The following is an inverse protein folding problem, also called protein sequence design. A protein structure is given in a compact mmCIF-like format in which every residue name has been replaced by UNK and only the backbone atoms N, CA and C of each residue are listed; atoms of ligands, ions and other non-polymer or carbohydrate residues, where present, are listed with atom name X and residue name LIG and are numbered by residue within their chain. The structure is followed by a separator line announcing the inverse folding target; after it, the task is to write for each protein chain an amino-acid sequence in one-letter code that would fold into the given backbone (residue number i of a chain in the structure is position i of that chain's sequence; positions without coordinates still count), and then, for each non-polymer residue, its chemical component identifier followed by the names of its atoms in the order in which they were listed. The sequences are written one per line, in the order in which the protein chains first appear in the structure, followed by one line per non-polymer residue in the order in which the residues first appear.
data_IF_353464149604
#
_entry.id   IF_353464149604
#
_cell.length_a   1.000
_cell.length_b   1.000
_cell.length_c   1.000
_cell.angle_alpha   90.00
_cell.angle_beta   90.00
_cell.angle_gamma   90.00
#
_symmetry.space_group_name_H-M   'P 1'
#
loop_
_entity.id
_entity.type
_entity.pdbx_description
1 polymer ?
#
# COMPACT_ATOMS: atom_id res chain seq x y z
N UNK A 1 8.76 -36.07 2.25
CA UNK A 1 9.04 -35.45 1.19
C UNK A 1 10.35 -35.12 1.62
N UNK A 2 11.02 -34.69 -0.18
CA UNK A 2 12.39 -34.75 -0.19
C UNK A 2 13.05 -33.44 0.25
N UNK A 3 14.46 -33.94 0.75
CA UNK A 3 15.42 -33.42 0.86
C UNK A 3 16.77 -32.67 -0.14
N UNK A 4 15.35 -31.79 -1.23
CA UNK A 4 16.01 -31.28 -1.91
C UNK A 4 15.96 -30.44 -2.96
N UNK A 5 14.94 -29.31 -2.46
CA UNK A 5 14.53 -28.38 -2.82
C UNK A 5 14.71 -27.17 -1.22
N UNK A 6 15.75 -26.62 -1.03
CA UNK A 6 16.65 -26.27 0.33
C UNK A 6 15.42 -25.41 0.90
N UNK A 7 14.53 -24.16 -0.05
CA UNK A 7 13.96 -23.31 0.43
C UNK A 7 12.60 -23.40 -0.12
N UNK A 8 11.19 -23.30 0.85
CA UNK A 8 10.13 -23.03 0.44
C UNK A 8 10.23 -21.51 -0.55
N UNK A 9 9.70 -21.56 -1.87
CA UNK A 9 9.35 -20.36 -1.99
C UNK A 9 8.49 -19.20 -1.65
N UNK A 10 8.69 -17.92 -1.35
CA UNK A 10 8.19 -16.91 -0.71
C UNK A 10 7.05 -16.58 -1.79
N UNK A 11 6.07 -16.58 -1.38
CA UNK A 11 4.52 -16.59 -2.49
C UNK A 11 4.01 -14.96 -1.89
N UNK A 12 4.11 -13.72 -2.41
CA UNK A 12 3.87 -12.73 -1.85
C UNK A 12 2.89 -11.96 -2.69
N UNK A 13 1.69 -11.57 -2.05
CA UNK A 13 0.40 -11.05 -2.72
C UNK A 13 0.69 -9.69 -3.23
N UNK A 14 0.79 -9.49 -4.44
CA UNK A 14 1.06 -7.96 -4.81
C UNK A 14 0.14 -7.11 -4.39
N UNK A 15 -1.20 -6.91 -4.11
CA UNK A 15 -1.87 -6.37 -3.38
C UNK A 15 -1.46 -5.91 -1.99
N UNK A 16 -1.26 -6.85 -1.31
CA UNK A 16 -0.37 -6.76 0.04
C UNK A 16 0.60 -5.94 0.02
N UNK A 17 1.81 -6.50 -0.89
CA UNK A 17 2.66 -5.39 -0.81
C UNK A 17 2.42 -4.12 -1.06
N UNK A 18 1.78 -3.69 -1.94
CA UNK A 18 1.31 -2.57 -2.26
C UNK A 18 1.00 -2.16 -1.23
N UNK A 19 -0.05 -2.80 -0.07
CA UNK A 19 -0.74 -1.97 1.01
C UNK A 19 -0.21 -2.10 2.55
N UNK A 20 0.99 -2.73 2.40
CA UNK A 20 1.89 -2.70 3.95
C UNK A 20 3.14 -2.32 3.66
N UNK A 21 3.38 -2.21 2.07
CA UNK A 21 4.77 -2.34 1.82
C UNK A 21 5.58 -3.86 1.48
N UNK A 22 6.80 -4.08 0.32
CA UNK A 22 7.23 -4.82 0.23
C UNK A 22 8.12 -5.60 1.41
N UNK A 23 8.64 -4.89 1.95
CA UNK A 23 9.50 -5.56 2.78
C UNK A 23 8.51 -6.03 4.17
N UNK A 24 7.39 -4.78 4.52
CA UNK A 24 6.37 -5.66 5.41
C UNK A 24 5.55 -6.81 5.24
N UNK A 25 5.56 -7.28 3.69
CA UNK A 25 4.64 -7.94 3.43
C UNK A 25 5.56 -9.32 3.31
N UNK A 26 6.54 -9.29 2.95
CA UNK A 26 7.80 -10.33 3.24
C UNK A 26 8.24 -10.86 4.77
N UNK A 27 8.02 -9.82 5.49
CA UNK A 27 8.24 -10.33 6.79
C UNK A 27 6.89 -11.11 7.73
N UNK A 28 5.84 -10.32 7.10
CA UNK A 28 4.43 -10.94 7.38
C UNK A 28 4.78 -12.57 7.00
N UNK A 29 4.67 -12.80 5.45
CA UNK A 29 4.76 -14.23 5.14
C UNK A 29 5.98 -15.02 5.64
N UNK A 30 6.88 -14.56 5.87
CA UNK A 30 7.74 -15.71 6.25
C UNK A 30 7.14 -16.01 8.23
N UNK A 31 6.56 -14.51 8.88
CA UNK A 31 6.41 -14.90 10.30
C UNK A 31 5.10 -16.08 9.96
N UNK A 32 4.39 -15.83 9.55
CA UNK A 32 2.91 -16.31 9.34
C UNK A 32 3.46 -18.08 8.90
N UNK A 33 4.46 -18.11 8.18
CA UNK A 33 4.79 -19.81 7.92
C UNK A 33 5.49 -20.08 9.19
N UNK A 34 6.39 -19.37 9.52
CA UNK A 34 6.95 -19.86 11.23
C UNK A 34 5.58 -20.21 12.38
N UNK A 35 4.70 -19.03 12.19
CA UNK A 35 3.91 -19.19 13.23
C UNK A 35 2.65 -20.60 12.61
N UNK A 36 2.63 -20.83 11.14
CA UNK A 36 1.79 -22.25 10.87
C UNK A 36 2.60 -23.55 11.69
N UNK A 37 3.92 -23.84 11.44
CA UNK A 37 4.86 -24.76 12.08
C UNK A 37 4.72 -24.78 12.89
N UNK A 38 5.54 -23.54 13.87
CA UNK A 38 5.98 -23.27 15.45
C UNK A 38 4.93 -22.47 16.46
N UNK A 39 3.73 -22.41 15.97
CA UNK A 39 2.69 -21.17 16.51
C UNK A 39 2.47 -22.34 17.63
N UNK A 40 2.56 -21.81 18.46
CA UNK A 40 1.79 -22.22 19.80
C UNK A 40 0.67 -21.47 20.24
N UNK A 41 -0.25 -22.45 20.53
CA UNK A 41 -1.69 -21.55 21.20
C UNK A 41 -1.03 -21.72 22.90
N UNK A 42 -1.01 -19.98 23.23
CA UNK A 42 -0.78 -19.68 24.63
C UNK A 42 -2.20 -19.33 25.65
N UNK A 43 -3.28 -19.44 25.15
CA UNK A 43 -4.43 -18.88 25.94
C UNK A 43 -5.30 -20.59 25.53
N UNK A 44 -6.32 -20.50 26.23
CA UNK A 44 -7.20 -21.59 26.11
C UNK A 44 -8.51 -21.14 25.40
N UNK A 45 -8.24 -19.79 24.81
CA UNK A 45 -9.76 -19.13 24.75
C UNK A 45 -9.52 -18.14 23.61
N UNK A 46 -8.05 -17.91 23.10
CA UNK A 46 -7.70 -17.45 21.56
C UNK A 46 -7.67 -17.96 20.48
N UNK A 47 -8.50 -17.94 19.11
CA UNK A 47 -7.68 -19.22 17.71
C UNK A 47 -6.05 -18.62 17.79
N UNK A 48 -5.64 -17.33 18.33
CA UNK A 48 -5.01 -16.69 17.96
C UNK A 48 -3.37 -17.38 18.13
N UNK A 49 -2.44 -18.19 16.97
CA UNK A 49 -1.36 -18.43 17.18
C UNK A 49 -0.28 -17.91 17.55
N UNK A 50 0.97 -17.82 18.87
CA UNK A 50 1.66 -16.85 18.87
C UNK A 50 2.89 -17.47 19.30
N UNK A 51 3.93 -16.81 17.98
CA UNK A 51 5.21 -17.50 17.89
C UNK A 51 6.63 -16.85 18.85
N UNK A 52 7.22 -18.15 19.36
CA UNK A 52 8.46 -17.39 20.32
C UNK A 52 9.14 -16.90 18.98
N UNK A 53 10.08 -15.76 18.94
CA UNK A 53 10.84 -15.56 18.38
C UNK A 53 12.43 -15.01 19.17
N UNK A 54 13.54 -15.58 19.30
CA UNK A 54 14.33 -15.08 19.90
C UNK A 54 14.68 -14.25 18.61
N UNK A 55 15.64 -12.60 19.37
CA UNK A 55 16.24 -11.60 18.56
C UNK A 55 17.26 -11.74 18.16
N UNK A 56 17.93 -12.93 18.43
CA UNK A 56 18.99 -13.92 17.70
C UNK A 56 18.51 -14.25 16.24
N UNK A 57 17.38 -14.78 16.23
CA UNK A 57 16.38 -15.65 15.16
C UNK A 57 16.47 -14.47 13.84
N UNK A 58 16.62 -12.94 13.95
CA UNK A 58 15.18 -12.36 13.23
C UNK A 58 16.51 -11.93 12.31
N UNK A 59 17.85 -11.24 12.48
CA UNK A 59 18.76 -11.33 11.50
C UNK A 59 19.19 -12.81 10.38
N UNK A 60 19.00 -14.53 11.09
CA UNK A 60 18.99 -15.55 10.43
C UNK A 60 17.66 -15.34 9.85
N UNK A 61 16.48 -15.36 9.79
CA UNK A 61 15.44 -15.31 9.54
C UNK A 61 15.73 -14.05 7.81
N UNK A 62 16.43 -13.16 8.14
CA UNK A 62 16.06 -12.32 7.10
C UNK A 62 17.48 -11.47 6.65
N UNK A 63 18.55 -12.66 6.02
CA UNK A 63 19.81 -11.86 6.12
C UNK A 63 20.08 -10.75 5.20
N UNK A 64 18.98 -10.86 4.16
CA UNK A 64 18.83 -9.20 3.27
C UNK A 64 19.08 -8.21 3.93
N UNK A 65 18.32 -8.01 4.98
CA UNK A 65 18.24 -6.74 5.80
C UNK A 65 18.94 -6.52 6.89
N UNK A 66 19.47 -5.30 6.97
CA UNK A 66 20.16 -5.19 8.55
C UNK A 66 19.11 -5.07 9.88
N UNK A 67 19.61 -4.95 10.93
CA UNK A 67 18.92 -5.37 11.84
C UNK A 67 17.86 -4.64 12.17
N UNK A 68 18.11 -2.88 11.96
CA UNK A 68 17.20 -1.64 11.83
C UNK A 68 15.97 -2.21 10.87
N UNK A 69 16.50 -2.06 9.90
CA UNK A 69 15.35 -2.14 8.72
C UNK A 69 14.41 -3.63 9.40
N UNK A 70 15.03 -4.68 10.00
CA UNK A 70 14.34 -5.72 10.29
C UNK A 70 13.11 -5.14 11.64
N UNK A 71 13.73 -4.21 12.40
CA UNK A 71 13.21 -4.24 13.69
C UNK A 71 12.03 -2.77 12.87
N UNK A 72 12.39 -2.05 12.10
CA UNK A 72 11.33 -1.17 11.44
C UNK A 72 10.05 -1.57 10.64
N UNK A 73 10.21 -2.30 10.01
CA UNK A 73 9.31 -3.85 9.17
C UNK A 73 8.28 -3.99 10.86
N UNK A 74 9.18 -4.40 11.63
CA UNK A 74 8.74 -4.73 12.61
C UNK A 74 7.13 -3.87 13.45
N UNK A 75 7.92 -2.93 13.99
CA UNK A 75 7.50 -1.45 13.85
C UNK A 75 6.32 -1.38 13.39
N UNK A 76 6.84 -1.25 12.24
CA UNK A 76 5.62 -0.56 11.01
C UNK A 76 3.93 -1.52 10.82
N UNK A 77 4.23 -2.91 11.03
CA UNK A 77 3.64 -4.02 11.33
C UNK A 77 2.81 -3.85 12.97
N UNK A 78 3.41 -3.60 13.81
CA UNK A 78 2.96 -3.52 15.33
C UNK A 78 1.65 -2.32 14.83
N UNK A 79 2.17 -0.99 14.32
CA UNK A 79 2.00 0.21 14.23
C UNK A 79 0.32 0.34 13.46
N UNK A 80 0.36 -1.06 12.46
CA UNK A 80 -0.91 -0.83 11.51
C UNK A 80 -1.66 -2.24 12.23
N UNK A 81 -1.55 -2.43 13.18
CA UNK A 81 -2.40 -3.67 14.02
C UNK A 81 -2.02 -4.95 13.64
N UNK A 82 -1.51 -4.89 12.55
CA UNK A 82 -1.46 -6.58 11.86
C UNK A 82 -0.59 -7.40 12.66
N UNK A 83 0.43 -6.76 13.67
CA UNK A 83 1.52 -7.74 14.18
C UNK A 83 1.66 -7.19 15.78
N UNK A 84 0.79 -8.69 16.63
CA UNK A 84 0.79 -8.32 18.15
C UNK A 84 2.26 -8.73 18.50
N UNK A 85 3.11 -7.92 19.51
CA UNK A 85 4.19 -8.07 19.70
C UNK A 85 4.29 -8.29 21.77
N UNK A 86 4.67 -9.02 22.09
CA UNK A 86 4.98 -9.04 23.41
C UNK A 86 6.07 -9.49 24.32
N UNK A 87 7.22 -8.66 24.86
CA UNK A 87 8.56 -9.35 24.75
C UNK A 87 8.14 -9.43 26.55
N UNK A 88 9.00 -11.30 26.75
CA UNK A 88 9.23 -11.81 27.50
C UNK A 88 10.41 -11.07 28.75
N UNK A 89 9.80 -11.17 29.70
CA UNK A 89 10.75 -10.68 31.18
C UNK A 89 12.07 -10.98 30.94
N UNK A 90 12.59 -12.11 29.87
CA UNK A 90 13.43 -12.57 30.01
C UNK A 90 14.30 -12.17 28.50
N UNK A 91 15.18 -10.85 28.79
CA UNK A 91 15.37 -9.64 27.31
C UNK A 91 15.49 -10.28 25.91
N UNK A 92 15.67 -11.60 26.20
CA UNK A 92 16.16 -12.10 24.44
C UNK A 92 15.26 -12.85 23.55
N UNK A 93 13.72 -12.63 24.64
CA UNK A 93 12.94 -13.95 23.53
C UNK A 93 11.58 -12.77 22.98
N UNK A 94 10.68 -12.37 22.34
CA UNK A 94 9.60 -12.32 21.85
C UNK A 94 8.55 -12.79 21.71
N UNK A 95 7.48 -12.86 22.24
CA UNK A 95 6.02 -13.36 21.08
C UNK A 95 5.44 -12.37 19.97
N UNK A 96 5.03 -13.39 19.12
CA UNK A 96 4.71 -12.68 17.98
C UNK A 96 3.50 -13.15 17.48
N UNK A 97 2.47 -12.90 17.92
CA UNK A 97 1.19 -13.38 17.07
C UNK A 97 0.80 -12.12 15.86
N UNK A 98 0.18 -13.05 14.55
CA UNK A 98 -0.24 -12.27 13.64
C UNK A 98 -2.00 -12.00 14.14
N UNK A 99 -2.00 -11.32 14.20
CA UNK A 99 -3.78 -10.68 13.70
C UNK A 99 -4.47 -10.57 13.00
N UNK A 100 -5.20 -11.59 12.55
CA UNK A 100 -6.11 -12.04 11.15
C UNK A 100 -7.58 -11.04 11.27
N UNK A 101 -7.48 -10.49 12.67
CA UNK A 101 -8.63 -9.35 12.36
C UNK A 101 -9.16 -9.28 11.19
N UNK A 102 -10.35 -9.71 10.68
CA UNK A 102 -10.69 -9.60 9.34
C UNK A 102 -10.87 -7.88 9.00
N UNK A 103 -10.70 -6.94 9.60
CA UNK A 103 -10.79 -5.27 9.53
C UNK A 103 -9.57 -4.38 9.33
N UNK A 104 -8.36 -5.07 9.83
CA UNK A 104 -7.22 -4.63 9.69
C UNK A 104 -6.43 -4.18 8.29
N UNK A 105 -7.18 -5.38 7.10
CA UNK A 105 -6.10 -5.40 5.80
C UNK A 105 -7.62 -4.48 4.86
N UNK A 106 -8.57 -4.72 5.50
CA UNK A 106 -9.28 -3.86 4.58
C UNK A 106 -9.08 -2.19 4.91
N UNK A 107 -8.42 -1.82 5.94
CA UNK A 107 -8.34 -0.37 6.10
C UNK A 107 -7.31 0.29 4.97
N UNK A 108 -5.81 -0.43 5.00
CA UNK A 108 -4.90 0.48 4.62
C UNK A 108 -5.24 0.25 2.47
N UNK A 109 -5.37 0.94 1.90
CA UNK A 109 -5.68 1.11 1.07
C UNK A 109 -4.59 0.75 -0.13
N UNK A 110 -4.14 -0.37 -1.16
CA UNK A 110 -3.26 -0.46 -2.03
C UNK A 110 -2.63 0.58 -2.60
N UNK A 111 -0.99 0.70 -2.02
CA UNK A 111 -0.46 1.70 -2.21
C UNK A 111 0.09 0.95 -4.15
N UNK A 112 0.67 1.89 -4.80
CA UNK A 112 1.44 1.25 -5.86
C UNK A 112 2.54 0.34 -6.08
N UNK A 113 3.28 -0.53 -6.71
CA UNK A 113 4.88 -1.12 -6.79
C UNK A 113 5.40 0.23 -6.91
N UNK A 114 6.32 0.23 -5.82
CA UNK A 114 7.85 0.70 -6.23
C UNK A 114 8.62 0.10 -6.73
N UNK A 115 8.70 0.13 -8.29
CA UNK A 115 10.08 -0.09 -8.87
C UNK A 115 11.47 -0.04 -8.66
N UNK A 116 12.02 -0.62 -7.61
CA UNK A 116 13.52 -0.65 -8.08
C UNK A 116 14.40 -1.20 -8.56
N UNK A 117 15.29 -0.27 -9.12
CA UNK A 117 17.30 -0.94 -9.80
C UNK A 117 18.07 0.63 -9.85
N UNK A 118 18.76 1.13 -9.09
CA UNK A 118 19.73 1.11 -8.95
C UNK A 118 20.28 1.82 -9.68
N UNK A 119 22.18 2.26 -9.30
CA UNK A 119 22.74 3.34 -7.75
C UNK A 119 23.41 4.24 -8.40
N UNK A 120 24.15 4.99 -7.22
CA UNK A 120 24.80 6.11 -6.95
C UNK A 120 25.24 7.43 -8.30
N UNK A 121 25.17 8.78 -6.90
CA UNK A 121 26.86 9.28 -7.15
C UNK A 121 25.89 10.33 -5.53
N UNK A 122 27.64 10.24 -4.99
CA UNK A 122 27.72 11.30 -3.75
C UNK A 122 27.44 12.53 -3.98
N UNK A 123 27.10 13.37 -3.56
CA UNK A 123 27.61 14.75 -3.19
C UNK A 123 27.44 15.35 -2.56
N UNK A 124 28.21 15.55 -1.13
CA UNK A 124 27.70 16.74 -0.08
C UNK A 124 27.69 17.98 -0.50
N UNK A 125 26.60 18.59 0.33
CA UNK A 125 26.62 20.04 0.82
C UNK A 125 26.35 21.16 -0.41
N UNK A 126 26.16 22.63 0.34
CA UNK A 126 26.04 23.19 1.30
C UNK A 126 24.54 23.67 2.14
N UNK A 127 24.43 23.08 3.19
CA UNK A 127 23.73 24.19 4.48
C UNK A 127 22.85 25.54 4.02
N UNK A 128 21.74 25.71 3.96
CA UNK A 128 20.58 26.89 4.87
C UNK A 128 20.06 26.16 5.95
N UNK A 129 20.90 26.45 6.97
CA UNK A 129 19.84 26.33 8.37
C UNK A 129 19.07 27.50 7.98
N UNK A 130 17.71 26.94 8.83
CA UNK A 130 17.03 27.17 10.09
C UNK A 130 15.97 26.59 10.34
N UNK A 131 16.41 25.95 11.91
CA UNK A 131 15.51 25.67 13.09
C UNK A 131 14.84 24.68 13.00
N UNK A 132 15.09 23.80 14.01
CA UNK A 132 14.09 22.92 14.60
C UNK A 132 14.85 21.46 14.89
N UNK A 133 15.26 20.88 15.99
CA UNK A 133 16.23 20.02 16.56
C UNK A 133 14.42 19.27 17.04
N UNK A 134 14.24 17.60 17.16
CA UNK A 134 13.59 17.19 17.58
C UNK A 134 12.34 17.12 17.56
N UNK A 135 12.04 16.45 16.61
CA UNK A 135 10.41 16.02 16.72
C UNK A 135 9.95 14.63 15.89
N UNK A 136 10.27 13.67 16.05
CA UNK A 136 9.73 12.64 15.86
C UNK A 136 8.31 12.25 16.16
N UNK A 137 7.40 13.40 15.69
CA UNK A 137 5.85 14.15 16.02
C UNK A 137 5.39 14.61 14.79
N UNK A 138 4.49 13.62 14.38
CA UNK A 138 3.59 14.75 13.06
C UNK A 138 3.57 16.19 13.46
N UNK A 139 3.25 16.72 12.01
CA UNK A 139 2.80 18.04 12.37
C UNK A 139 1.11 18.30 11.90
N UNK A 140 0.24 19.27 12.18
CA UNK A 140 -0.80 19.27 11.86
C UNK A 140 -1.01 20.21 10.22
N UNK A 141 -1.60 20.03 9.40
CA UNK A 141 -1.41 20.57 8.10
C UNK A 141 -1.91 22.24 8.75
N UNK A 142 -0.78 23.14 8.47
CA UNK A 142 -0.94 24.56 7.64
C UNK A 142 -2.04 24.93 6.97
N UNK A 143 -2.41 26.57 7.25
CA UNK A 143 -3.99 27.18 7.09
C UNK A 143 -3.13 27.64 5.29
N UNK A 144 -2.49 27.66 4.83
CA UNK A 144 -1.66 28.04 3.61
C UNK A 144 -0.84 26.95 2.92
N UNK A 145 -0.86 25.60 3.37
CA UNK A 145 -0.09 24.80 3.20
C UNK A 145 -0.12 24.55 1.21
N UNK A 146 0.96 24.58 1.29
CA UNK A 146 0.33 24.32 -0.50
C UNK A 146 1.61 22.71 -0.58
N UNK A 147 1.62 21.82 -1.92
CA UNK A 147 2.26 20.86 -2.08
C UNK A 147 3.31 21.62 -2.54
N UNK A 148 4.70 20.78 -2.41
CA UNK A 148 5.57 21.34 -3.05
C UNK A 148 6.06 20.83 -4.52
N UNK A 149 6.84 21.62 -5.30
CA UNK A 149 6.61 21.72 -6.61
C UNK A 149 6.88 20.15 -7.17
N UNK A 150 7.80 19.39 -6.59
CA UNK A 150 7.90 17.80 -6.42
C UNK A 150 7.03 17.03 -6.74
N UNK A 151 6.17 16.80 -5.74
CA UNK A 151 5.04 16.53 -5.62
C UNK A 151 4.22 16.76 -7.33
N UNK A 152 3.92 17.97 -7.33
CA UNK A 152 2.94 18.11 -8.60
C UNK A 152 3.88 17.99 -9.37
N UNK A 153 5.33 17.73 -9.52
CA UNK A 153 5.67 17.32 -10.76
C UNK A 153 5.57 15.38 -10.86
N UNK A 154 5.52 14.95 -10.03
CA UNK A 154 5.15 13.51 -9.68
C UNK A 154 3.88 13.16 -10.40
N UNK A 155 2.53 13.88 -9.77
CA UNK A 155 1.37 14.14 -10.46
C UNK A 155 1.37 14.03 -11.81
N UNK A 156 1.89 15.34 -12.25
CA UNK A 156 2.18 15.60 -14.23
C UNK A 156 2.25 14.56 -14.52
N UNK A 157 3.74 13.42 -14.31
CA UNK A 157 4.28 12.09 -14.75
C UNK A 157 3.17 11.08 -14.97
N UNK A 158 2.18 11.08 -14.53
CA UNK A 158 0.70 10.24 -14.39
C UNK A 158 -0.34 11.09 -15.18
N UNK A 159 0.44 12.21 -15.93
CA UNK A 159 -0.51 12.64 -17.14
C UNK A 159 -1.90 13.39 -16.43
N UNK A 160 -1.62 13.87 -15.02
CA UNK A 160 -2.47 14.57 -14.57
C UNK A 160 -2.53 16.14 -14.75
N UNK A 161 -3.52 17.07 -14.97
CA UNK A 161 -3.89 18.22 -15.78
C UNK A 161 -3.50 19.05 -14.23
N UNK A 162 -2.33 19.75 -14.45
CA UNK A 162 -2.28 20.81 -13.27
C UNK A 162 -2.98 21.81 -12.37
N UNK A 163 -4.48 22.28 -13.58
CA UNK A 163 -5.12 23.00 -12.85
C UNK A 163 -6.23 22.01 -11.82
N UNK A 164 -6.33 20.64 -12.62
CA UNK A 164 -7.05 19.19 -11.35
C UNK A 164 -6.22 19.09 -10.31
N UNK A 165 -4.91 18.97 -10.17
CA UNK A 165 -4.01 18.64 -8.92
C UNK A 165 -4.55 20.29 -8.38
N UNK A 166 -4.06 21.39 -8.35
CA UNK A 166 -4.32 22.67 -7.91
C UNK A 166 -5.98 22.61 -7.46
N UNK A 167 -6.85 22.06 -7.91
CA UNK A 167 -7.83 22.36 -7.21
C UNK A 167 -8.48 21.59 -6.37
N UNK A 168 -7.70 20.44 -5.99
CA UNK A 168 -7.74 19.75 -4.85
C UNK A 168 -7.33 20.10 -3.58
N UNK A 169 -6.32 21.44 -3.56
CA UNK A 169 -6.01 21.63 -2.52
C UNK A 169 -6.65 22.21 -1.52
N UNK A 170 -7.32 23.07 -1.87
CA UNK A 170 -8.63 24.06 -0.41
C UNK A 170 -9.27 22.71 -0.05
N UNK A 171 -10.07 22.08 -0.43
CA UNK A 171 -10.20 20.83 -0.12
C UNK A 171 -10.20 19.98 1.00
N UNK A 172 -8.71 19.31 0.79
CA UNK A 172 -7.61 18.34 0.97
C UNK A 172 -7.11 19.38 2.37
N UNK A 173 -6.78 20.51 2.33
CA UNK A 173 -6.42 21.47 3.14
C UNK A 173 -7.75 21.24 4.33
N UNK A 174 -8.89 21.68 4.15
CA UNK A 174 -9.83 22.01 5.13
C UNK A 174 -10.11 20.47 5.47
N UNK A 175 -10.62 19.18 4.74
CA UNK A 175 -10.51 18.18 5.29
C UNK A 175 -9.41 18.02 6.65
N UNK A 176 -8.07 18.29 6.28
CA UNK A 176 -7.58 17.69 7.42
C UNK A 176 -7.53 18.66 8.49
N UNK A 177 -7.77 20.00 8.29
CA UNK A 177 -7.53 20.99 9.33
C UNK A 177 -9.01 20.39 10.37
N UNK A 178 -9.83 20.39 9.98
CA UNK A 178 -11.05 20.00 10.36
C UNK A 178 -11.15 18.34 11.53
N UNK A 179 -9.97 17.64 10.92
CA UNK A 179 -9.65 16.34 11.18
C UNK A 179 -8.27 16.32 12.52
N UNK A 180 -7.63 17.41 12.39
CA UNK A 180 -6.56 18.09 13.91
C UNK A 180 -5.56 16.57 13.69
N UNK A 181 -5.31 15.77 12.77
CA UNK A 181 -4.47 14.60 12.29
C UNK A 181 -2.78 15.37 12.27
N UNK A 182 -1.99 15.00 13.09
CA UNK A 182 -0.40 15.38 12.54
C UNK A 182 -0.10 14.38 12.08
N UNK A 183 0.38 14.09 10.82
CA UNK A 183 1.32 13.79 9.70
C UNK A 183 3.04 14.28 9.77
N UNK A 184 3.77 13.41 9.37
CA UNK A 184 5.09 13.38 8.75
C UNK A 184 5.24 14.04 7.29
N UNK A 185 4.71 14.05 6.25
CA UNK A 185 4.79 14.12 5.15
C UNK A 185 3.08 14.57 4.54
N UNK A 186 2.58 15.47 4.27
CA UNK A 186 1.34 16.16 3.88
C UNK A 186 1.16 15.81 2.42
N UNK A 187 2.64 16.63 1.74
CA UNK A 187 3.07 16.25 0.81
C UNK A 187 2.89 14.74 0.19
N UNK A 188 3.02 13.82 0.55
CA UNK A 188 2.93 12.28 0.14
C UNK A 188 1.62 12.34 0.39
N UNK A 189 1.02 12.46 1.44
CA UNK A 189 -0.59 12.45 1.55
C UNK A 189 -1.37 12.80 0.58
N UNK A 190 -1.03 13.98 0.26
CA UNK A 190 -1.55 14.68 -1.11
C UNK A 190 -1.56 14.39 -2.30
N UNK A 191 -0.37 13.81 -2.72
CA UNK A 191 0.22 12.87 -4.02
C UNK A 191 -0.87 12.01 -3.88
N UNK A 192 -1.59 11.15 -3.34
CA UNK A 192 -1.71 9.59 -2.77
C UNK A 192 -3.11 10.34 -3.33
N UNK A 193 -3.99 11.50 -2.65
CA UNK A 193 -4.97 12.00 -2.81
C UNK A 193 -5.52 12.57 -4.35
N UNK A 194 -4.40 13.09 -4.35
CA UNK A 194 -4.72 13.41 -6.63
C UNK A 194 -4.83 11.95 -7.09
N UNK A 195 -4.27 11.26 -6.79
CA UNK A 195 -3.80 10.18 -7.50
C UNK A 195 -5.57 9.38 -7.32
N UNK A 196 -5.87 9.29 -6.54
CA UNK A 196 -7.24 8.66 -6.34
C UNK A 196 -8.38 9.35 -6.64
N UNK A 197 -8.44 10.98 -6.65
CA UNK A 197 -9.50 11.67 -6.76
C UNK A 197 -9.12 11.31 -8.92
N UNK A 198 -7.71 11.88 -9.07
CA UNK A 198 -7.69 11.38 -11.09
C UNK A 198 -8.41 9.99 -11.11
N UNK A 199 -8.26 8.66 -10.78
CA UNK A 199 -8.84 7.42 -10.89
C UNK A 199 -10.24 7.54 -11.03
N UNK A 200 -10.98 8.14 -10.03
CA UNK A 200 -12.42 8.43 -9.95
C UNK A 200 -12.60 8.96 -10.87
N UNK A 201 -11.51 10.44 -11.37
CA UNK A 201 -12.56 11.14 -12.80
C UNK A 201 -12.53 10.60 -13.57
N UNK A 202 -11.12 9.70 -13.68
CA UNK A 202 -11.43 8.72 -15.12
C UNK A 202 -12.41 7.82 -15.36
N UNK A 203 -12.50 7.39 -14.33
CA UNK A 203 -14.24 6.26 -14.37
C UNK A 203 -15.39 6.90 -14.48
N UNK A 204 -15.69 8.12 -13.95
CA UNK A 204 -16.72 8.94 -14.02
C UNK A 204 -16.50 9.45 -15.39
N UNK A 205 -15.52 9.59 -15.99
CA UNK A 205 -15.73 10.38 -17.42
C UNK A 205 -16.27 9.27 -18.44
N UNK A 206 -15.60 8.34 -18.09
CA UNK A 206 -15.24 6.58 -19.42
C UNK A 206 -17.15 6.17 -19.37
N UNK A 207 -17.67 6.48 -17.87
CA UNK A 207 -18.62 6.12 -17.26
C UNK A 207 -19.73 6.63 -17.98
N UNK A 208 -19.76 7.92 -18.23
CA UNK A 208 -20.29 9.59 -18.70
C UNK A 208 -20.49 9.14 -20.41
N UNK A 209 -19.29 8.73 -20.56
CA UNK A 209 -19.36 8.54 -22.50
C UNK A 209 -19.91 6.97 -23.01
N UNK A 210 -19.84 6.31 -21.87
CA UNK A 210 -20.69 4.80 -21.81
C UNK A 210 -22.47 5.42 -21.42
N UNK A 211 -22.73 6.11 -20.74
CA UNK A 211 -23.68 6.90 -20.40
C UNK A 211 -24.31 7.79 -21.57
N UNK A 212 -24.10 7.26 -22.95
CA UNK A 212 -25.29 8.24 -23.84
C UNK A 212 -26.81 7.63 -23.77
N UNK A 213 -27.23 8.82 -24.65
CA UNK A 213 -28.59 8.40 -24.69
C UNK A 213 -28.73 7.44 -25.87
N UNK A 214 -29.14 5.93 -25.53
CA UNK A 214 -28.88 5.16 -26.60
C UNK A 214 -30.01 5.62 -27.88
N UNK A 215 -29.91 5.98 -28.83
CA UNK A 215 -30.40 6.42 -30.19
C UNK A 215 -30.83 5.23 -30.69
N UNK A 216 -31.97 5.64 -31.81
CA UNK A 216 -32.48 4.58 -32.66
C UNK A 216 -31.55 3.65 -33.62
N UNK A 217 -30.81 4.46 -33.70
CA UNK A 217 -29.60 3.79 -34.83
C UNK A 217 -28.58 3.20 -33.94
N UNK A 218 -28.22 2.82 -32.68
CA UNK A 218 -27.36 2.54 -31.66
C UNK A 218 -26.82 0.59 -32.32
N UNK A 219 -25.84 0.88 -32.67
CA UNK A 219 -25.02 -0.21 -32.97
C UNK A 219 -24.19 -0.53 -32.09
N UNK A 220 -23.92 -2.25 -31.73
CA UNK A 220 -22.45 -2.12 -31.00
C UNK A 220 -21.11 -1.85 -31.20
N UNK A 221 -20.51 -1.60 -30.35
CA UNK A 221 -19.02 -0.87 -30.63
C UNK A 221 -18.39 -2.00 -31.63
N UNK A 222 -17.13 -1.57 -32.56
CA UNK A 222 -16.11 -2.95 -32.96
C UNK A 222 -16.12 -3.67 -31.86
N UNK A 223 -15.38 -2.95 -30.73
CA UNK A 223 -14.55 -3.99 -29.70
C UNK A 223 -15.89 -4.54 -29.05
N UNK A 224 -17.24 -4.51 -28.97
CA UNK A 224 -18.22 -5.23 -28.21
C UNK A 224 -18.37 -6.42 -29.08
N UNK A 225 -18.56 -6.32 -30.75
CA UNK A 225 -18.67 -7.33 -31.71
C UNK A 225 -17.69 -8.20 -31.07
N UNK A 226 -16.11 -7.74 -31.10
CA UNK A 226 -15.21 -8.60 -31.34
C UNK A 226 -15.27 -9.43 -29.83
N UNK A 227 -15.40 -8.75 -28.44
CA UNK A 227 -16.18 -9.81 -27.36
C UNK A 227 -16.98 -10.31 -27.15
N UNK A 228 -17.88 -10.01 -28.18
CA UNK A 228 -19.35 -11.36 -28.16
C UNK A 228 -18.79 -12.06 -28.96
N UNK A 229 -18.14 -12.34 -30.30
CA UNK A 229 -17.68 -13.23 -30.99
C UNK A 229 -16.49 -14.34 -30.31
N UNK A 230 -15.66 -13.46 -29.19
CA UNK A 230 -15.03 -14.36 -28.44
C UNK A 230 -15.33 -15.29 -27.22
N UNK A 231 -16.83 -14.97 -27.55
CA UNK A 231 -17.39 -15.67 -25.98
C UNK A 231 -18.43 -16.76 -27.01
N UNK A 232 -18.12 -16.94 -28.20
CA UNK A 232 -18.97 -17.86 -28.92
C UNK A 232 -20.55 -17.14 -29.50
N UNK A 233 -20.64 -16.20 -29.27
CA UNK A 233 -21.66 -15.33 -30.30
C UNK A 233 -21.89 -15.05 -31.21
N UNK A 234 -22.63 -15.88 -32.40
CA UNK A 234 -22.33 -15.51 -33.83
C UNK A 234 -23.08 -14.11 -33.95
N UNK A 235 -22.27 -13.18 -35.09
CA UNK A 235 -22.90 -12.20 -35.91
C UNK A 235 -24.37 -12.14 -36.29
N UNK A 236 -24.29 -13.36 -36.75
CA UNK A 236 -26.09 -13.29 -37.03
C UNK A 236 -26.79 -12.85 -36.03
N UNK A 237 -26.95 -13.51 -35.12
CA UNK A 237 -27.53 -13.34 -33.57
C UNK A 237 -27.66 -12.16 -33.40
N UNK A 238 -26.58 -11.33 -33.12
CA UNK A 238 -26.31 -10.07 -33.14
C UNK A 238 -26.68 -9.39 -33.68
N UNK A 239 -27.01 -9.11 -35.04
CA UNK A 239 -27.70 -8.77 -36.23
C UNK A 239 -29.57 -8.66 -36.21
N UNK A 240 -30.09 -9.87 -35.24
CA UNK A 240 -30.86 -10.04 -35.24
C UNK A 240 -31.59 -9.25 -34.15
N UNK A 241 -30.87 -9.00 -33.49
CA UNK A 241 -31.14 -8.55 -31.89
C UNK A 241 -31.03 -7.45 -31.80
N UNK A 242 -30.15 -6.76 -32.73
CA UNK A 242 -30.45 -5.01 -33.03
C UNK A 242 -31.39 -4.41 -33.58
#
# INVERSE_FOLDING_TARGET
MSKLVPEQPLVISPTLAATVGLGEAVMLQVLAELIRHRGQQRHSDSGIRWLCLEERELPRLFPFWSMTESLEYRQSLQNLGVLKVEHVSDAQSTWIAIDDGGEAIAQAKPFPPETNEMPKVKSALPVSERLGAGSNAGRPIPDDWKPEDNWIRLARQHAIPDDFIRSLIPEFVNYWRDRGQARFSWGNAFYKHVLKEWRHEQTRKGARELASTMSPQWLPSADALEILGSVGISHSFIEDAI
#
